data_IF_817309735668
#
_entry.id   IF_817309735668
#
_cell.length_a   1.000
_cell.length_b   1.000
_cell.length_c   1.000
_cell.angle_alpha   90.00
_cell.angle_beta   90.00
_cell.angle_gamma   90.00
#
_symmetry.space_group_name_H-M   'P 1'
#
loop_
_entity.id
_entity.type
_entity.pdbx_description
1 polymer ?
#
# COMPACT_ATOMS: atom_id res chain seq x y z
N UNK A 1 14.44 1.63 1.94
CA UNK A 1 12.97 1.07 1.08
C UNK A 1 12.06 2.00 1.57
N UNK A 2 11.28 2.46 0.25
CA UNK A 2 9.90 3.10 0.30
C UNK A 2 9.20 2.35 -0.39
N UNK A 3 7.98 2.07 0.61
CA UNK A 3 6.56 0.86 -0.04
C UNK A 3 5.88 2.24 0.10
N UNK A 4 4.58 2.08 -0.68
CA UNK A 4 3.35 2.41 -0.70
C UNK A 4 2.36 1.11 -1.05
N UNK A 5 1.79 1.34 0.08
CA UNK A 5 0.64 0.06 0.13
C UNK A 5 -0.70 0.54 0.59
N UNK A 6 -1.71 -0.69 0.79
CA UNK A 6 -2.84 -0.44 1.26
C UNK A 6 -3.37 -1.42 1.79
N UNK A 7 -4.87 -1.45 2.33
CA UNK A 7 -5.21 -2.55 2.67
C UNK A 7 -5.94 -4.11 2.34
N UNK A 8 -5.91 -5.10 3.00
CA UNK A 8 -5.82 -6.52 2.76
C UNK A 8 -7.90 -5.91 1.57
N UNK A 9 -7.64 -6.89 0.52
CA UNK A 9 -8.88 -7.16 0.04
C UNK A 9 -8.86 -5.79 -0.82
N UNK A 10 -7.90 -5.28 -1.49
CA UNK A 10 -7.55 -3.82 -2.58
C UNK A 10 -8.46 -4.21 -3.41
N UNK A 11 -9.01 -2.78 -3.73
CA UNK A 11 -9.88 -2.80 -4.72
C UNK A 11 -9.82 -1.67 -6.00
N UNK A 12 -10.12 -0.94 -6.62
CA UNK A 12 -9.97 -0.80 -7.80
C UNK A 12 -9.52 0.53 -7.84
N UNK A 13 -10.10 1.32 -6.22
CA UNK A 13 -10.24 2.50 -5.81
C UNK A 13 -8.82 2.68 -5.17
N UNK A 14 -8.12 1.83 -4.15
CA UNK A 14 -6.98 1.33 -3.92
C UNK A 14 -6.09 1.82 -4.84
N UNK A 15 -6.22 0.62 -6.18
CA UNK A 15 -5.13 0.96 -7.29
C UNK A 15 -5.25 2.07 -7.81
N UNK A 16 -6.11 3.26 -7.71
CA UNK A 16 -6.00 4.62 -8.44
C UNK A 16 -5.43 5.11 -7.22
N UNK A 17 -5.53 5.16 -6.15
CA UNK A 17 -4.77 5.90 -4.69
C UNK A 17 -3.15 5.68 -4.66
N UNK A 18 -3.14 4.57 -4.94
CA UNK A 18 -1.75 3.81 -5.12
C UNK A 18 -1.10 4.39 -6.37
N UNK A 19 -1.76 4.38 -7.69
CA UNK A 19 -0.90 5.56 -8.36
C UNK A 19 -0.85 7.17 -8.33
N UNK A 20 -1.90 7.22 -8.25
CA UNK A 20 -1.95 8.68 -7.60
C UNK A 20 -0.87 9.02 -7.07
N UNK A 21 -0.62 8.49 -5.48
CA UNK A 21 0.50 8.33 -4.70
C UNK A 21 1.88 8.65 -4.99
N UNK A 22 1.89 7.12 -6.07
CA UNK A 22 3.54 7.08 -6.78
C UNK A 22 3.90 8.56 -7.07
N UNK A 23 2.74 9.01 -7.86
CA UNK A 23 3.81 10.38 -8.40
C UNK A 23 4.60 11.24 -7.18
N UNK A 24 4.36 11.03 -6.22
CA UNK A 24 5.00 11.68 -4.74
C UNK A 24 5.66 11.07 -4.76
N UNK A 25 6.10 9.86 -4.99
CA UNK A 25 7.29 8.67 -4.21
C UNK A 25 7.73 7.70 -5.63
N UNK A 26 8.28 8.68 -6.71
CA UNK A 26 8.75 8.00 -7.73
C UNK A 26 9.66 6.41 -7.45
N UNK A 27 10.29 6.84 -6.28
CA UNK A 27 11.00 5.40 -6.39
C UNK A 27 10.68 4.69 -5.24
N UNK A 28 9.11 4.60 -4.25
CA UNK A 28 8.82 3.58 -3.87
C UNK A 28 8.57 2.77 -4.52
N UNK A 29 7.95 1.12 -3.78
CA UNK A 29 7.43 0.15 -4.40
C UNK A 29 6.20 0.10 -4.41
N UNK A 30 5.73 -0.39 -5.24
CA UNK A 30 4.18 -0.57 -5.03
C UNK A 30 3.79 -1.85 -4.34
N UNK A 31 3.35 -2.15 -3.35
CA UNK A 31 2.98 -3.68 -2.58
C UNK A 31 1.80 -4.07 -1.44
N UNK A 32 1.44 -4.97 -1.99
CA UNK A 32 0.02 -5.14 -2.18
C UNK A 32 0.42 -6.25 -0.43
N UNK A 33 -0.61 -6.16 0.51
CA UNK A 33 -0.39 -6.75 1.87
C UNK A 33 -0.32 -7.94 1.67
N UNK A 34 -1.02 -8.25 0.44
CA UNK A 34 -1.95 -10.04 0.71
C UNK A 34 -2.66 -9.82 -0.59
N UNK A 35 -4.07 -10.15 -0.16
CA UNK A 35 -5.15 -11.18 -1.56
C UNK A 35 -5.60 -9.90 -0.97
N UNK A 36 -6.08 -9.56 -2.99
CA UNK A 36 -6.95 -8.50 -3.44
C UNK A 36 -8.42 -9.07 -4.16
N UNK A 37 -8.97 -8.20 -4.32
CA UNK A 37 -10.39 -8.46 -5.27
C UNK A 37 -10.05 -9.24 -6.13
N UNK A 38 -10.97 -10.33 -7.15
CA UNK A 38 -10.50 -11.15 -7.51
C UNK A 38 -10.74 -10.52 -9.02
N UNK A 39 -11.57 -9.24 -9.20
CA UNK A 39 -11.24 -8.14 -10.12
C UNK A 39 -9.69 -7.59 -10.20
N UNK A 40 -9.84 -7.29 -9.79
CA UNK A 40 -8.45 -6.18 -9.22
C UNK A 40 -6.68 -7.36 -9.99
N UNK A 41 -7.16 -8.86 -9.39
CA UNK A 41 -6.38 -9.96 -9.35
C UNK A 41 -6.33 -9.96 -10.78
N UNK A 42 -6.97 -10.11 -11.55
CA UNK A 42 -7.56 -10.46 -12.77
C UNK A 42 -6.94 -8.78 -14.12
N UNK A 43 -7.34 -8.01 -13.36
CA UNK A 43 -7.11 -6.66 -14.02
C UNK A 43 -5.46 -6.71 -13.83
N UNK A 44 -5.03 -6.95 -13.08
CA UNK A 44 -2.98 -7.17 -12.79
C UNK A 44 -2.58 -7.84 -13.63
N UNK A 45 -2.83 -9.14 -14.01
CA UNK A 45 -2.73 -10.32 -14.63
C UNK A 45 -2.45 -9.83 -15.83
N UNK A 46 -2.95 -9.00 -16.33
CA UNK A 46 -3.61 -9.08 -18.02
C UNK A 46 -2.49 -7.37 -18.02
N UNK A 47 -1.54 -7.06 -17.04
CA UNK A 47 -0.87 -6.01 -17.13
C UNK A 47 -1.41 -4.44 -18.02
N UNK A 48 -2.61 -4.08 -17.89
CA UNK A 48 -3.24 -2.93 -18.38
C UNK A 48 -2.94 -2.20 -17.82
N UNK A 49 -2.63 -1.78 -16.28
CA UNK A 49 -2.15 -0.81 -15.23
C UNK A 49 -0.45 -0.61 -15.77
N UNK A 50 -0.05 1.07 -15.71
CA UNK A 50 1.19 1.12 -16.26
C UNK A 50 1.73 1.60 -14.96
N UNK A 51 1.81 0.22 -14.32
CA UNK A 51 2.61 0.55 -13.41
C UNK A 51 2.78 -1.17 -12.60
N UNK A 52 3.97 -1.43 -12.07
CA UNK A 52 4.57 -2.62 -11.73
C UNK A 52 4.61 -2.93 -10.18
N UNK A 53 4.07 -4.06 -9.89
CA UNK A 53 4.10 -4.13 -8.18
C UNK A 53 4.81 -4.79 -8.19
N UNK A 54 5.57 -4.87 -7.00
CA UNK A 54 6.80 -5.85 -6.14
C UNK A 54 6.05 -6.86 -5.23
N UNK A 55 6.76 -8.15 -5.48
CA UNK A 55 5.79 -9.10 -4.75
C UNK A 55 6.60 -8.84 -2.87
N UNK A 56 5.57 -9.06 -2.27
CA UNK A 56 5.61 -8.73 -0.84
C UNK A 56 7.04 -9.76 -0.50
N UNK A 57 6.69 -11.02 -1.05
CA UNK A 57 8.01 -12.37 -0.25
C UNK A 57 9.36 -11.78 -0.98
N UNK A 58 9.42 -11.05 -1.86
CA UNK A 58 10.80 -10.10 -2.46
C UNK A 58 11.52 -9.20 -1.55
N UNK A 59 10.70 -8.84 -0.50
CA UNK A 59 11.43 -7.40 0.14
C UNK A 59 11.73 -8.09 1.62
N UNK A 60 12.66 -7.20 1.93
CA UNK A 60 12.71 -7.71 3.53
C UNK A 60 11.91 -6.62 4.71
N UNK A 61 10.51 -6.74 5.57
CA UNK A 61 10.58 -5.44 6.15
C UNK A 61 11.40 -4.75 6.95
N UNK A 62 12.86 -5.17 7.33
CA UNK A 62 13.66 -4.32 7.87
C UNK A 62 14.17 -3.50 7.52
N UNK A 63 14.20 -3.50 5.89
CA UNK A 63 14.66 -2.57 4.98
C UNK A 63 13.85 -0.94 4.68
N UNK A 64 12.72 -1.37 5.31
CA UNK A 64 11.61 -0.45 4.34
C UNK A 64 11.78 0.75 6.05
N UNK A 65 11.90 1.71 5.17
CA UNK A 65 12.11 3.28 6.58
C UNK A 65 10.75 4.35 6.26
N UNK A 66 10.12 3.92 4.85
CA UNK A 66 9.05 4.97 4.79
C UNK A 66 8.07 3.94 4.16
N UNK A 67 7.09 4.08 4.72
CA UNK A 67 5.52 3.42 4.62
C UNK A 67 4.87 4.33 4.60
N UNK A 68 4.23 4.60 2.82
CA UNK A 68 2.94 5.03 2.76
C UNK A 68 1.67 4.34 2.56
N UNK A 69 1.02 5.09 3.23
CA UNK A 69 -0.40 3.72 2.99
C UNK A 69 -1.39 4.62 2.82
N UNK A 70 -2.02 4.16 1.32
CA UNK A 70 -3.65 4.62 1.10
C UNK A 70 -4.52 3.77 1.60
N UNK A 71 -5.79 4.93 1.37
CA UNK A 71 -7.13 4.79 1.35
C UNK A 71 -7.64 3.74 2.77
N UNK A 72 -6.83 3.30 3.41
CA UNK A 72 -6.72 3.44 4.92
C UNK A 72 -6.23 3.75 6.08
N UNK A 73 -6.47 3.99 7.56
CA UNK A 73 -5.17 4.31 8.50
C UNK A 73 -5.59 3.16 9.45
N UNK A 74 -6.41 2.01 9.34
CA UNK A 74 -5.87 1.11 10.33
C UNK A 74 -5.29 0.09 10.26
N UNK A 75 -4.44 -0.33 11.14
CA UNK A 75 -2.83 -1.36 10.91
C UNK A 75 -3.69 -2.19 11.42
N UNK A 76 -4.56 -3.01 11.49
CA UNK A 76 -5.41 -4.37 11.19
C UNK A 76 -5.64 -4.46 9.35
N UNK A 77 -5.55 -4.01 8.93
CA UNK A 77 -6.28 -3.86 7.58
C UNK A 77 -5.07 -4.10 6.16
N UNK A 78 -3.84 -3.53 6.77
CA UNK A 78 -2.64 -3.44 5.57
C UNK A 78 -1.44 -4.56 6.05
N UNK A 79 -2.70 -5.96 6.89
CA UNK A 79 -1.20 -7.18 6.93
C UNK A 79 -0.37 -6.68 7.35
N UNK A 80 0.84 -7.08 7.03
CA UNK A 80 2.24 -7.93 7.56
C UNK A 80 2.90 -6.20 7.71
N UNK A 81 2.38 -5.17 7.01
CA UNK A 81 3.23 -3.84 7.48
C UNK A 81 2.73 -3.26 8.48
N UNK A 82 1.53 -3.36 9.26
CA UNK A 82 0.70 -3.20 10.69
C UNK A 82 1.98 -3.09 11.50
N UNK A 83 2.57 -3.57 11.69
CA UNK A 83 3.89 -3.81 12.47
C UNK A 83 4.48 -2.76 12.46
N UNK A 84 4.87 -1.89 11.24
CA UNK A 84 5.58 -0.99 11.22
C UNK A 84 5.18 0.19 11.14
N UNK A 85 4.06 0.53 11.69
CA UNK A 85 3.38 1.64 11.74
C UNK A 85 3.46 2.21 13.77
N UNK A 86 4.05 0.82 14.34
CA UNK A 86 4.84 1.31 15.73
C UNK A 86 6.19 1.37 15.80
N UNK A 87 7.18 1.24 14.50
CA UNK A 87 8.20 1.29 14.61
C UNK A 87 9.02 2.64 14.56
N UNK A 88 9.32 3.36 15.75
CA UNK A 88 10.01 4.39 15.40
C UNK A 88 10.95 5.00 14.11
N UNK A 89 11.64 3.42 13.95
CA UNK A 89 12.46 3.75 12.34
C UNK A 89 12.30 4.11 11.35
N UNK A 90 10.23 3.89 11.09
CA UNK A 90 9.78 4.19 10.14
C UNK A 90 9.09 5.12 9.96
N UNK A 91 9.04 5.78 8.98
CA UNK A 91 8.43 7.25 8.73
C UNK A 91 7.06 6.82 8.21
N UNK A 92 6.01 7.26 8.40
CA UNK A 92 5.20 6.64 8.19
C UNK A 92 4.12 7.68 7.32
N UNK A 93 3.57 7.80 6.25
CA UNK A 93 2.40 8.48 5.21
C UNK A 93 1.25 7.74 5.04
N UNK A 94 0.16 8.82 5.40
CA UNK A 94 -1.21 8.22 5.52
C UNK A 94 -1.91 9.30 4.74
N UNK A 95 -2.51 8.34 3.21
CA UNK A 95 -3.13 9.41 2.57
C UNK A 95 -4.78 8.26 2.50
N UNK A 96 -5.36 8.88 3.45
CA UNK A 96 -6.80 8.04 3.79
C UNK A 96 -7.63 9.26 3.56
N UNK A 97 -8.83 9.03 2.50
CA UNK A 97 -9.66 10.48 2.48
C UNK A 97 -11.25 9.73 2.94
N UNK A 98 -11.02 8.69 3.49
CA UNK A 98 -12.58 8.65 4.50
C UNK A 98 -12.48 9.36 5.41
N UNK A 99 -13.65 9.85 5.37
CA UNK A 99 -14.19 10.80 6.93
C UNK A 99 -13.91 9.65 8.35
N UNK A 100 -12.88 10.46 9.12
CA UNK A 100 -13.04 9.73 10.46
C UNK A 100 -13.93 10.41 11.51
N UNK A 101 -15.01 9.39 12.11
CA UNK A 101 -15.78 10.41 12.33
C UNK A 101 -15.30 10.58 13.97
N UNK A 102 -13.91 10.53 14.57
CA UNK A 102 -13.74 10.79 15.51
C UNK A 102 -13.25 12.30 15.58
N UNK A 103 -13.44 13.22 16.58
CA UNK A 103 -12.42 14.72 16.77
C UNK A 103 -11.07 14.35 16.87
#
# INVERSE_FOLDING_TARGET
>A
MQVITTHLNADFDCLASMMAVKKLYPQAHLILPGSSECLVDDFLKEGILPMTFTRLKDISLDQIRLLVVVDTHVSERIGVFGALLKNPEVEVHIYDHHADPKP
#
